data_IF_286921589414
#
_entry.id   IF_286921589414
#
_cell.length_a   1.000
_cell.length_b   1.000
_cell.length_c   1.000
_cell.angle_alpha   90.00
_cell.angle_beta   90.00
_cell.angle_gamma   90.00
#
_symmetry.space_group_name_H-M   'P 1'
#
loop_
_entity.id
_entity.type
_entity.pdbx_description
1 polymer ?
#
# COMPACT_ATOMS: atom_id res chain seq x y z
N UNK A 1 -4.29 -0.85 22.56
CA UNK A 1 -4.61 -1.88 21.76
C UNK A 1 -5.38 -1.58 21.03
N UNK A 2 -6.84 -1.11 22.05
CA UNK A 2 -8.06 -0.75 21.25
C UNK A 2 -8.06 0.67 20.37
N UNK A 3 -7.40 1.02 20.20
CA UNK A 3 -7.40 2.16 19.58
C UNK A 3 -6.81 2.02 18.41
N UNK A 4 -5.98 0.51 17.60
CA UNK A 4 -5.90 0.38 16.75
C UNK A 4 -6.80 -0.95 15.71
N UNK A 5 -7.96 -1.38 16.55
CA UNK A 5 -8.68 -1.69 16.05
C UNK A 5 -10.43 -1.25 16.03
N UNK A 6 -10.35 -0.08 16.66
CA UNK A 6 -11.17 0.72 16.44
C UNK A 6 -11.62 1.45 15.49
N UNK A 7 -12.90 1.15 14.05
CA UNK A 7 -13.30 1.68 13.15
C UNK A 7 -14.42 2.36 13.36
N UNK A 8 -14.66 3.22 12.09
CA UNK A 8 -16.10 3.52 12.20
C UNK A 8 -17.24 2.06 11.62
N UNK A 9 -18.08 2.48 11.12
CA UNK A 9 -19.22 1.90 10.49
C UNK A 9 -19.31 2.05 8.63
N UNK A 10 -19.26 2.93 8.50
CA UNK A 10 -19.50 3.64 7.17
C UNK A 10 -18.68 2.72 6.10
N UNK A 11 -19.85 2.75 4.91
CA UNK A 11 -19.92 1.81 3.62
C UNK A 11 -18.87 2.63 3.00
N UNK A 12 -18.06 4.13 3.03
CA UNK A 12 -17.11 4.81 2.28
C UNK A 12 -15.43 4.02 3.00
N UNK A 13 -15.25 3.99 3.99
CA UNK A 13 -14.34 3.25 4.22
C UNK A 13 -14.11 1.63 3.73
N UNK A 14 -15.32 0.65 3.95
CA UNK A 14 -14.97 -0.49 3.05
C UNK A 14 -14.45 -0.54 1.45
N UNK A 15 -15.21 0.58 1.02
CA UNK A 15 -14.82 0.76 -0.64
C UNK A 15 -13.36 1.68 -0.60
N UNK A 16 -12.94 2.42 0.48
CA UNK A 16 -11.28 2.74 -0.05
C UNK A 16 -10.78 1.58 0.40
N UNK A 17 -10.78 1.15 0.84
CA UNK A 17 -9.93 -0.13 1.65
C UNK A 17 -10.04 -0.72 0.68
N UNK A 18 -11.31 -1.74 -0.13
CA UNK A 18 -10.87 -3.00 -1.11
C UNK A 18 -10.36 -2.16 -2.38
N UNK A 19 -10.61 -0.85 -2.48
CA UNK A 19 -10.63 -0.58 -3.53
C UNK A 19 -8.53 -0.66 -3.72
N UNK A 20 -8.42 0.05 -2.95
CA UNK A 20 -7.13 0.79 -2.84
C UNK A 20 -6.44 -0.83 -2.40
N UNK A 21 -6.91 -1.97 -1.42
CA UNK A 21 -5.87 -3.32 -1.55
C UNK A 21 -6.07 -3.59 -2.81
N UNK A 22 -6.77 -3.91 -3.80
CA UNK A 22 -7.12 -4.62 -4.99
C UNK A 22 -6.23 -3.82 -6.28
N UNK A 23 -6.15 -2.53 -6.30
CA UNK A 23 -5.10 -1.75 -7.08
C UNK A 23 -3.57 -2.29 -6.72
N UNK A 24 -3.52 -2.18 -5.79
CA UNK A 24 -1.56 -2.22 -4.78
C UNK A 24 -1.19 -4.22 -5.09
N UNK A 25 -2.31 -4.61 -4.50
CA UNK A 25 -1.68 -5.90 -4.50
C UNK A 25 -1.36 -6.62 -6.11
N UNK A 26 -1.54 -6.05 -7.16
CA UNK A 26 -0.77 -6.62 -8.23
C UNK A 26 0.55 -6.21 -7.94
N UNK A 27 1.03 -4.43 -7.25
CA UNK A 27 2.10 -4.80 -7.49
C UNK A 27 3.19 -5.18 -6.40
N UNK A 28 2.28 -5.78 -5.41
CA UNK A 28 2.76 -6.32 -3.90
C UNK A 28 3.38 -7.71 -5.00
N UNK A 29 2.18 -8.65 -5.42
CA UNK A 29 2.72 -9.61 -6.20
C UNK A 29 3.69 -9.87 -7.54
N UNK A 30 3.89 -8.43 -8.04
CA UNK A 30 5.39 -8.63 -8.94
C UNK A 30 6.19 -8.54 -8.41
N UNK A 31 6.39 -7.54 -7.14
CA UNK A 31 7.81 -7.44 -6.26
C UNK A 31 8.06 -8.92 -5.51
N UNK A 32 6.89 -9.34 -4.96
CA UNK A 32 7.23 -10.45 -4.01
C UNK A 32 7.25 -12.29 -5.05
N UNK A 33 6.05 -12.36 -5.91
CA UNK A 33 5.79 -13.47 -6.44
C UNK A 33 6.23 -13.51 -8.25
N UNK A 34 6.65 -12.55 -8.46
CA UNK A 34 6.94 -12.58 -9.91
C UNK A 34 5.74 -12.16 -10.99
N UNK A 35 4.59 -11.71 -10.42
CA UNK A 35 2.97 -12.00 -11.08
C UNK A 35 3.47 -10.85 -12.28
N UNK A 36 2.46 -11.43 -13.15
CA UNK A 36 2.05 -10.09 -13.79
C UNK A 36 3.62 -9.17 -14.74
N UNK A 37 4.60 -10.01 -14.83
CA UNK A 37 5.82 -10.08 -15.41
C UNK A 37 6.74 -9.17 -14.45
N UNK A 38 6.70 -9.53 -12.98
CA UNK A 38 7.45 -8.52 -11.89
C UNK A 38 8.76 -9.21 -11.89
N UNK A 39 9.82 -9.01 -10.81
CA UNK A 39 10.76 -9.65 -11.14
C UNK A 39 10.67 -10.87 -9.52
N UNK A 40 10.17 -10.62 -8.87
CA UNK A 40 9.89 -11.89 -7.88
C UNK A 40 10.70 -11.12 -7.00
N UNK A 41 10.82 -12.38 -5.70
CA UNK A 41 11.11 -11.86 -4.60
C UNK A 41 13.00 -11.07 -4.45
N UNK A 42 13.79 -12.31 -5.21
CA UNK A 42 14.84 -12.39 -5.50
C UNK A 42 15.31 -11.31 -6.46
N UNK A 43 14.71 -11.20 -7.21
CA UNK A 43 14.72 -10.00 -8.56
C UNK A 43 14.59 -8.90 -7.95
N UNK A 44 13.47 -8.22 -7.19
CA UNK A 44 13.51 -7.37 -6.56
C UNK A 44 13.72 -7.10 -5.87
N UNK A 45 14.58 -7.75 -4.58
CA UNK A 45 15.39 -7.34 -3.49
C UNK A 45 17.03 -7.04 -4.04
N UNK A 46 17.42 -7.67 -5.18
CA UNK A 46 18.88 -7.22 -5.70
C UNK A 46 18.28 -5.95 -7.03
N UNK A 47 17.41 -5.63 -7.11
CA UNK A 47 17.28 -4.61 -8.13
C UNK A 47 17.19 -3.23 -6.40
N UNK A 48 16.27 -3.48 -5.76
CA UNK A 48 16.16 -2.45 -4.74
C UNK A 48 17.78 -2.18 -4.01
N UNK A 49 18.66 -3.53 -3.84
CA UNK A 49 19.82 -3.20 -2.83
C UNK A 49 20.98 -2.84 -3.89
N UNK A 50 20.88 -3.21 -5.02
CA UNK A 50 22.21 -3.24 -5.78
C UNK A 50 22.32 -1.63 -7.09
N UNK A 51 20.88 -1.65 -7.28
CA UNK A 51 20.47 -0.62 -8.17
C UNK A 51 20.12 0.47 -7.27
N UNK A 52 19.60 0.64 -6.74
CA UNK A 52 18.92 1.61 -5.81
C UNK A 52 19.60 1.76 -4.76
N UNK A 53 20.46 0.80 -4.39
CA UNK A 53 21.51 1.21 -2.78
C UNK A 53 20.28 1.09 -2.01
N UNK A 54 18.98 1.02 -1.67
CA UNK A 54 18.37 0.37 -0.28
C UNK A 54 19.53 -0.49 0.35
N UNK A 55 18.79 0.19 1.79
CA UNK A 55 19.56 -0.79 2.64
C UNK A 55 18.45 -1.92 2.65
N UNK A 56 19.09 -3.45 2.92
CA UNK A 56 18.00 -5.03 2.30
C UNK A 56 16.65 -4.99 2.85
N UNK A 57 17.31 -4.26 4.40
CA UNK A 57 15.89 -4.30 5.44
C UNK A 57 14.76 -3.92 4.77
N UNK A 58 15.08 -1.81 4.34
CA UNK A 58 14.22 -1.10 3.67
C UNK A 58 13.39 -2.10 2.36
N UNK A 59 14.09 -2.65 1.31
CA UNK A 59 13.78 -3.38 0.81
C UNK A 59 13.33 -4.23 0.73
N UNK A 60 13.30 -5.45 1.78
CA UNK A 60 12.50 -6.63 2.94
C UNK A 60 10.79 -5.76 2.69
N UNK A 61 11.29 -4.63 3.70
CA UNK A 61 9.71 -4.27 4.35
C UNK A 61 9.26 -3.61 2.83
N UNK A 62 9.34 -3.18 2.15
CA UNK A 62 9.05 -2.88 1.24
C UNK A 62 7.84 -3.67 0.34
N UNK A 63 8.79 -4.49 0.20
CA UNK A 63 8.20 -5.80 -0.91
C UNK A 63 6.81 -6.72 -0.01
N UNK A 64 7.36 -6.61 1.14
CA UNK A 64 6.25 -7.38 2.67
C UNK A 64 5.35 -6.47 2.65
N UNK A 65 5.44 -5.60 2.84
CA UNK A 65 4.71 -4.03 3.05
C UNK A 65 3.64 -3.95 1.85
N UNK A 66 4.01 -3.49 0.64
CA UNK A 66 3.28 -3.67 0.08
C UNK A 66 1.99 -5.34 -0.41
N UNK A 67 2.81 -6.17 -0.14
CA UNK A 67 2.13 -7.46 -0.29
C UNK A 67 1.11 -7.69 0.72
N UNK A 68 1.28 -7.95 1.58
CA UNK A 68 0.69 -8.05 3.38
C UNK A 68 -0.22 -6.81 3.57
N UNK A 69 0.39 -5.74 3.34
CA UNK A 69 -0.21 -4.50 3.40
C UNK A 69 -1.58 -4.27 2.27
N UNK A 70 -1.33 -4.77 1.11
CA UNK A 70 -2.27 -5.15 0.33
C UNK A 70 -4.01 -5.74 0.89
N UNK A 71 -3.50 -7.00 1.17
CA UNK A 71 -4.20 -8.02 1.57
C UNK A 71 -4.54 -7.76 3.06
N UNK A 72 -3.99 -6.85 3.85
CA UNK A 72 -4.22 -6.65 5.40
C UNK A 72 -5.78 -5.53 4.88
N UNK A 73 -5.34 -4.60 3.63
CA UNK A 73 -6.65 -3.82 4.03
C UNK A 73 -7.68 -4.74 3.01
N UNK A 74 -7.75 -5.38 2.12
CA UNK A 74 -8.58 -5.68 1.21
C UNK A 74 -9.28 -6.79 2.53
N UNK A 75 -9.16 -7.32 3.42
CA UNK A 75 -9.79 -8.26 5.02
C UNK A 75 -9.94 -7.42 5.88
N UNK A 76 -9.29 -6.09 5.73
CA UNK A 76 -9.86 -5.31 6.85
C UNK A 76 -9.40 -6.00 8.09
N UNK A 77 -7.93 -6.47 8.14
CA UNK A 77 -7.20 -6.60 9.39
C UNK A 77 -5.66 -5.52 9.45
N UNK A 78 -5.10 -5.18 10.85
CA UNK A 78 -4.93 -4.12 10.89
C UNK A 78 -4.62 -2.86 10.03
N UNK A 79 -5.85 -2.65 9.50
CA UNK A 79 -5.99 -1.55 8.62
C UNK A 79 -5.59 -0.03 8.13
N UNK A 80 -5.38 0.41 9.47
CA UNK A 80 -4.17 1.76 10.34
C UNK A 80 -2.87 1.31 9.93
N UNK A 81 -2.53 0.41 10.13
CA UNK A 81 -0.97 0.02 10.26
C UNK A 81 -1.10 -0.74 8.26
N UNK A 82 -1.68 -1.10 8.07
CA UNK A 82 -1.59 -1.45 6.77
C UNK A 82 -1.71 -0.47 5.49
N UNK A 83 -2.38 0.43 6.08
CA UNK A 83 -2.45 2.01 5.13
C UNK A 83 -1.44 3.00 5.72
N UNK A 84 -0.74 2.86 6.83
CA UNK A 84 0.52 3.47 7.44
C UNK A 84 1.69 2.99 6.42
N UNK A 85 2.33 1.45 6.29
CA UNK A 85 2.44 0.90 5.55
C UNK A 85 2.66 1.66 3.84
N UNK A 86 1.53 0.78 3.38
CA UNK A 86 1.09 1.52 1.79
C UNK A 86 1.84 3.09 1.58
N UNK A 87 1.16 4.20 2.67
CA UNK A 87 1.36 5.43 2.29
C UNK A 87 2.88 5.76 2.63
N UNK A 88 3.95 5.14 3.60
CA UNK A 88 5.29 5.40 3.28
C UNK A 88 5.94 4.51 2.28
N UNK A 89 5.61 3.24 2.08
CA UNK A 89 6.07 2.61 0.36
C UNK A 89 6.05 3.67 -0.63
N UNK A 90 4.50 4.80 -0.76
CA UNK A 90 4.20 5.50 -1.79
C UNK A 90 4.86 7.10 -1.71
N UNK A 91 5.44 7.51 -0.43
CA UNK A 91 5.79 8.43 -0.32
C UNK A 91 7.35 8.11 -0.78
N UNK A 92 7.97 6.78 -0.27
CA UNK A 92 9.48 6.60 -0.74
C UNK A 92 9.54 6.29 -2.47
N UNK A 93 8.32 5.75 -3.44
CA UNK A 93 8.47 5.80 -4.30
C UNK A 93 8.11 7.16 -5.08
N UNK A 94 7.55 8.18 -4.54
CA UNK A 94 7.61 9.51 -5.66
C UNK A 94 9.17 10.12 -4.94
N UNK A 95 10.09 9.73 -3.62
CA UNK A 95 11.01 10.45 -3.45
C UNK A 95 12.06 9.86 -4.65
N UNK A 96 12.00 9.08 -4.62
CA UNK A 96 12.95 7.82 -5.28
C UNK A 96 13.31 8.04 -6.93
N UNK A 97 12.20 7.87 -7.11
CA UNK A 97 11.51 7.53 -8.65
C UNK A 97 10.59 8.30 -9.16
N UNK A 98 9.36 8.28 -9.09
CA UNK A 98 8.26 9.54 -10.15
C UNK A 98 8.29 11.06 -9.33
N UNK A 99 9.74 11.48 -8.63
CA UNK A 99 9.91 13.16 -8.42
C UNK A 99 10.09 13.97 -9.64
N UNK A 100 11.21 13.16 -10.37
CA UNK A 100 11.60 13.72 -11.59
C UNK A 100 11.48 13.75 -12.72
N UNK A 101 9.78 12.55 -12.60
CA UNK A 101 8.84 12.92 -13.89
C UNK A 101 7.99 13.97 -13.75
N UNK A 102 8.23 14.33 -13.12
CA UNK A 102 6.74 15.73 -12.53
C UNK A 102 5.29 14.97 -12.20
N UNK A 103 4.54 15.40 -12.30
CA UNK A 103 3.02 15.24 -11.74
C UNK A 103 2.38 14.08 -12.66
N UNK A 104 1.86 14.47 -13.95
CA UNK A 104 0.90 12.98 -14.74
C UNK A 104 1.95 12.01 -15.22
N UNK A 105 0.94 11.18 -14.93
CA UNK A 105 1.58 9.64 -15.65
C UNK A 105 1.96 9.98 -16.84
N UNK A 106 2.09 8.97 -17.33
CA UNK A 106 2.92 8.72 -18.88
C UNK A 106 2.04 8.11 -19.80
N UNK A 107 0.39 8.40 -19.54
CA UNK A 107 -0.46 7.13 -20.01
C UNK A 107 -0.11 6.68 -21.55
N UNK A 108 0.42 8.23 -22.39
CA UNK A 108 0.36 8.12 -23.96
C UNK A 108 2.12 7.65 -23.94
N UNK A 109 2.82 7.33 -23.21
CA UNK A 109 4.60 7.37 -23.57
C UNK A 109 5.34 8.23 -24.03
N UNK A 110 4.75 9.67 -23.47
CA UNK A 110 5.46 10.91 -23.89
C UNK A 110 6.28 11.30 -22.96
N UNK A 111 6.53 10.50 -21.76
CA UNK A 111 7.87 10.93 -20.98
C UNK A 111 8.74 9.92 -20.71
N UNK A 112 9.60 10.33 -20.03
CA UNK A 112 11.43 9.34 -19.87
C UNK A 112 10.17 8.42 -18.89
N UNK A 113 9.41 8.81 -18.06
CA UNK A 113 8.96 7.76 -16.92
C UNK A 113 7.64 8.36 -16.30
N UNK A 114 7.04 7.19 -15.17
CA UNK A 114 6.07 7.65 -14.70
C UNK A 114 5.75 8.90 -13.84
N UNK A 115 4.89 9.58 -13.89
CA UNK A 115 4.97 10.86 -12.55
C UNK A 115 4.28 10.25 -11.50
N UNK A 116 3.82 11.38 -10.59
CA UNK A 116 3.48 10.83 -9.27
C UNK A 116 2.00 11.12 -8.93
N UNK A 117 1.25 11.44 -10.30
CA UNK A 117 -0.51 11.94 -10.02
C UNK A 117 -1.31 10.82 -9.08
N UNK A 118 -0.69 9.65 -9.58
CA UNK A 118 -1.58 7.90 -8.99
C UNK A 118 -0.64 7.86 -7.63
N UNK A 119 0.31 8.37 -6.77
CA UNK A 119 0.84 8.13 -5.67
C UNK A 119 -0.03 8.65 -5.00
N UNK A 120 -0.21 10.15 -5.14
CA UNK A 120 -1.47 11.07 -4.43
C UNK A 120 -2.43 10.21 -4.10
N UNK A 121 -3.20 10.00 -4.90
CA UNK A 121 -4.34 9.27 -5.19
C UNK A 121 -4.36 8.13 -4.40
N UNK A 122 -3.61 7.50 -3.74
CA UNK A 122 -3.00 6.56 -3.13
C UNK A 122 -2.80 6.74 -1.91
N UNK A 123 -1.87 7.68 -1.38
CA UNK A 123 -1.45 8.58 0.38
C UNK A 123 -2.93 9.47 0.40
N UNK A 124 -3.78 9.52 -0.37
CA UNK A 124 -4.83 10.31 0.31
C UNK A 124 -6.12 9.07 0.57
N UNK A 125 -6.09 8.13 -0.57
CA UNK A 125 -7.01 6.67 0.44
C UNK A 125 -6.37 6.10 1.70
N UNK A 126 -4.91 6.01 1.97
CA UNK A 126 -4.47 5.76 2.85
C UNK A 126 -4.38 6.81 4.02
N UNK A 127 -4.43 7.83 3.99
CA UNK A 127 -4.73 9.05 4.89
C UNK A 127 -5.87 8.62 5.69
N UNK A 128 -7.43 8.66 4.39
CA UNK A 128 -8.41 8.54 4.94
C UNK A 128 -9.02 7.58 5.13
N UNK A 129 -7.91 5.95 5.60
CA UNK A 129 -8.53 4.97 6.38
C UNK A 129 -7.36 4.87 7.71
N UNK A 130 -6.03 5.46 8.22
CA UNK A 130 -5.40 6.45 9.20
C UNK A 130 -6.37 6.36 10.25
N UNK A 131 -7.24 7.45 9.74
CA UNK A 131 -8.24 8.37 10.40
C UNK A 131 -9.92 7.38 10.61
N UNK A 132 -10.56 7.04 10.17
CA UNK A 132 -11.61 6.17 9.80
C UNK A 132 -11.26 4.56 10.25
N UNK A 133 -9.95 4.08 10.30
CA UNK A 133 -9.77 3.06 10.59
C UNK A 133 -10.71 1.97 9.35
N UNK A 134 -10.95 0.83 9.41
CA UNK A 134 -11.44 -0.64 8.18
C UNK A 134 -13.08 -0.63 7.89
N UNK A 135 -13.65 0.58 7.98
CA UNK A 135 -15.21 0.27 8.07
C UNK A 135 -16.01 -0.76 8.44
N UNK A 136 -17.42 -0.48 8.39
CA UNK A 136 -18.22 -1.43 8.09
C UNK A 136 -17.39 -3.45 7.52
N UNK A 137 -17.60 -4.36 7.83
CA UNK A 137 -17.12 -5.72 7.37
C UNK A 137 -15.50 -5.82 7.45
N UNK A 138 -15.00 -4.95 8.22
CA UNK A 138 -13.65 -5.25 8.41
C UNK A 138 -12.85 -6.04 9.48
N UNK A 139 -12.06 -7.24 9.84
CA UNK A 139 -11.77 -8.03 10.67
C UNK A 139 -11.60 -7.28 12.03
N UNK A 140 -10.54 -6.07 11.70
CA UNK A 140 -10.69 -5.20 12.88
C UNK A 140 -11.90 -4.77 13.54
N UNK A 141 -12.88 -4.42 12.88
CA UNK A 141 -14.37 -4.15 13.86
C UNK A 141 -14.71 -5.33 14.96
N UNK A 142 -14.34 -6.73 13.45
CA UNK A 142 -14.97 -8.12 14.60
C UNK A 142 -13.82 -8.03 15.45
N UNK A 143 -12.97 -7.47 15.65
CA UNK A 143 -11.95 -7.72 16.91
C UNK A 143 -12.20 -7.10 17.70
N UNK A 144 -12.49 -6.13 17.69
CA UNK A 144 -13.04 -5.01 18.53
C UNK A 144 -14.35 -4.81 19.25
N UNK A 145 -15.69 -5.72 18.53
CA UNK A 145 -15.99 -6.08 19.42
C UNK A 145 -16.27 -7.61 20.07
N UNK A 146 -15.21 -8.21 20.34
CA UNK A 146 -14.98 -9.45 20.90
C UNK A 146 -14.20 -8.44 22.18
N UNK A 147 -13.30 -7.55 21.76
CA UNK A 147 -12.66 -6.78 23.11
C UNK A 147 -13.22 -6.05 23.95
N UNK A 148 -13.88 -5.46 23.27
CA UNK A 148 -15.11 -4.55 24.21
C UNK A 148 -16.36 -5.24 24.81
N UNK A 149 -16.41 -6.24 25.12
CA UNK A 149 -18.02 -7.23 25.44
C UNK A 149 -16.59 -7.96 26.19
#
# INVERSE_FOLDING_TARGET
MKTLFQTDEAWSSLILRVMLGIVMLPHGAQKLLGWFGGFGFAGTMGFFTDKMHLPWIVAFLVIMGESFGSLGLIVGFLTRFSAFGVLCIMLGAIYMVHWPNGFFMNWFGKQAGEGFEYHLLVIGMSLALLIAGGGKWSVDGAIAKKLGG
#
